data_IF_330090106264
#
_entry.id   IF_330090106264
#
_cell.length_a   1.000
_cell.length_b   1.000
_cell.length_c   1.000
_cell.angle_alpha   90.00
_cell.angle_beta   90.00
_cell.angle_gamma   90.00
#
_symmetry.space_group_name_H-M   'P 1'
#
loop_
_entity.id
_entity.type
_entity.pdbx_description
1 polymer ?
#
# COMPACT_ATOMS: atom_id res chain seq x y z
N UNK A 1 16.89 22.65 40.32
CA UNK A 1 15.71 21.30 40.12
C UNK A 1 14.90 21.72 39.56
N UNK A 2 15.48 21.61 37.81
CA UNK A 2 14.04 21.56 37.17
C UNK A 2 13.51 20.17 36.33
N UNK A 3 12.25 20.57 36.52
CA UNK A 3 11.01 19.62 36.53
C UNK A 3 11.08 19.52 34.96
N UNK A 4 12.10 17.91 34.59
CA UNK A 4 11.54 17.48 33.28
C UNK A 4 10.22 16.57 32.96
N UNK A 5 9.47 16.70 32.31
CA UNK A 5 8.33 15.62 32.09
C UNK A 5 6.83 16.12 31.96
N UNK A 6 6.47 16.49 30.69
CA UNK A 6 4.99 17.03 30.59
C UNK A 6 4.81 16.66 29.21
N UNK A 7 5.58 16.96 28.05
CA UNK A 7 5.09 16.95 26.65
C UNK A 7 4.52 15.75 26.04
N UNK A 8 5.66 14.04 26.10
CA UNK A 8 5.47 13.06 25.52
C UNK A 8 3.95 12.76 26.16
N UNK A 9 3.74 12.58 26.85
CA UNK A 9 1.73 12.09 27.10
C UNK A 9 0.35 12.72 26.98
N UNK A 10 0.88 13.81 25.75
CA UNK A 10 -0.67 14.32 25.55
C UNK A 10 -0.40 13.90 24.17
N UNK A 11 0.35 13.96 23.38
CA UNK A 11 0.45 13.76 21.90
C UNK A 11 0.32 12.12 21.23
N UNK A 12 0.56 11.78 22.18
CA UNK A 12 0.00 9.96 21.85
C UNK A 12 -1.57 9.59 21.89
N UNK A 13 -2.32 10.32 22.69
CA UNK A 13 -3.55 9.82 21.87
C UNK A 13 -4.30 10.37 21.02
N UNK A 14 -3.53 11.42 20.32
CA UNK A 14 -4.05 12.61 19.05
C UNK A 14 -3.61 11.62 17.64
N UNK A 15 -2.32 10.91 17.90
CA UNK A 15 -1.54 10.46 17.16
C UNK A 15 -2.29 9.00 16.87
N UNK A 16 -2.56 7.94 18.13
CA UNK A 16 -3.58 7.06 17.82
C UNK A 16 -4.68 7.11 16.81
N UNK A 17 -5.24 7.78 17.29
CA UNK A 17 -7.08 8.57 16.73
C UNK A 17 -6.30 8.50 15.10
N UNK A 18 -5.33 9.14 14.65
CA UNK A 18 -5.22 9.82 13.63
C UNK A 18 -5.17 8.39 12.64
N UNK A 19 -3.99 7.40 13.72
CA UNK A 19 -3.49 6.11 12.68
C UNK A 19 -5.05 5.38 13.01
N UNK A 20 -6.42 5.41 13.75
CA UNK A 20 -7.39 4.45 13.48
C UNK A 20 -7.97 5.47 12.21
N UNK A 21 -8.46 6.32 11.79
CA UNK A 21 -8.93 6.83 10.57
C UNK A 21 -7.95 6.91 9.54
N UNK A 22 -6.69 6.33 9.54
CA UNK A 22 -6.26 5.65 8.46
C UNK A 22 -6.16 4.16 8.36
N UNK A 23 -6.95 2.96 9.02
CA UNK A 23 -7.53 2.07 8.42
C UNK A 23 -7.77 1.79 7.27
N UNK A 24 -8.95 2.25 6.42
CA UNK A 24 -9.67 2.04 5.57
C UNK A 24 -8.69 2.40 4.64
N UNK A 25 -7.41 3.35 4.28
CA UNK A 25 -6.67 3.51 3.61
C UNK A 25 -5.32 2.20 3.23
N UNK A 26 -5.27 2.05 4.84
CA UNK A 26 -4.14 0.84 4.83
C UNK A 26 -4.84 -0.63 4.46
N UNK A 27 -5.72 -0.58 4.44
CA UNK A 27 -6.81 -1.92 4.07
C UNK A 27 -6.59 -1.96 2.59
N UNK A 28 -6.91 -0.34 1.80
CA UNK A 28 -7.05 -0.25 0.53
C UNK A 28 -5.39 -0.38 -0.32
N UNK A 29 -4.73 0.12 0.70
CA UNK A 29 -3.05 -0.14 -0.05
C UNK A 29 -2.69 -1.83 0.62
N UNK A 30 -3.11 -2.28 1.47
CA UNK A 30 -2.73 -3.85 1.44
C UNK A 30 -3.53 -4.84 0.27
N UNK A 31 -4.54 -4.45 -0.34
CA UNK A 31 -5.16 -4.74 -1.11
C UNK A 31 -4.56 -4.54 -2.76
N UNK A 32 -3.36 -3.69 -2.24
CA UNK A 32 -2.16 -4.11 -3.72
C UNK A 32 -1.22 -4.76 -4.15
N UNK A 33 -1.07 -5.58 -3.10
CA UNK A 33 -0.34 -6.22 -2.87
C UNK A 33 -0.81 -8.36 -2.57
N UNK A 34 -2.06 -8.38 -2.09
CA UNK A 34 -2.45 -9.66 -1.57
C UNK A 34 -4.08 -9.35 -2.42
N UNK A 35 -4.24 -10.75 -2.93
CA UNK A 35 -5.78 -10.99 -3.82
C UNK A 35 -6.71 -11.29 -2.28
N UNK A 36 -6.14 -12.11 -1.19
CA UNK A 36 -6.92 -12.52 -0.38
C UNK A 36 -7.45 -11.45 0.50
N UNK A 37 -9.06 -11.73 1.05
CA UNK A 37 -9.10 -10.48 2.20
C UNK A 37 -8.08 -10.16 3.47
N UNK A 38 -8.36 -11.84 4.07
CA UNK A 38 -8.13 -12.32 4.85
C UNK A 38 -6.21 -12.01 5.08
N UNK A 39 -5.99 -12.25 3.61
CA UNK A 39 -4.16 -11.39 4.06
C UNK A 39 -4.03 -10.14 3.94
N UNK A 40 -5.03 -9.20 3.58
CA UNK A 40 -4.97 -7.94 3.46
C UNK A 40 -5.15 -7.53 4.74
N UNK A 41 -5.72 -7.84 5.86
CA UNK A 41 -6.04 -7.71 6.82
C UNK A 41 -5.10 -8.28 8.05
N UNK A 42 -4.90 -9.34 8.08
CA UNK A 42 -3.76 -9.54 8.84
C UNK A 42 -2.20 -8.41 8.32
N UNK A 43 -2.03 -8.07 7.07
CA UNK A 43 -0.96 -7.44 6.79
C UNK A 43 -1.59 -5.96 7.38
N UNK A 44 -2.77 -5.47 7.51
CA UNK A 44 -3.02 -4.68 8.47
C UNK A 44 -2.28 -4.16 10.06
N UNK A 45 -2.86 -5.22 10.30
CA UNK A 45 -2.60 -5.89 11.66
C UNK A 45 -1.18 -5.79 11.77
N UNK A 46 -0.48 -6.22 11.15
CA UNK A 46 1.27 -6.27 11.48
C UNK A 46 1.62 -5.10 11.43
N UNK A 47 1.00 -4.29 10.77
CA UNK A 47 1.33 -2.96 10.59
C UNK A 47 1.37 -1.68 11.40
N UNK A 48 -0.35 -2.23 12.17
CA UNK A 48 -0.22 -1.53 13.08
C UNK A 48 0.37 -1.54 14.41
N UNK A 49 0.22 -2.84 14.57
CA UNK A 49 1.65 -3.40 15.24
C UNK A 49 2.76 -3.02 15.51
N UNK A 50 3.47 -3.07 14.15
CA UNK A 50 4.45 -2.48 14.16
C UNK A 50 4.88 -1.21 14.48
N UNK A 51 3.98 -0.35 13.90
CA UNK A 51 3.64 1.40 14.31
C UNK A 51 3.26 1.52 15.78
N UNK A 52 2.65 0.62 16.74
CA UNK A 52 2.43 1.18 17.53
C UNK A 52 3.77 0.66 18.47
N UNK A 53 4.63 0.38 17.97
CA UNK A 53 6.47 -0.75 18.75
C UNK A 53 7.03 0.62 18.55
N UNK A 54 6.75 1.50 17.26
CA UNK A 54 7.98 2.44 17.08
C UNK A 54 7.05 3.60 16.92
N UNK A 55 6.32 3.98 17.50
CA UNK A 55 5.33 5.33 17.42
C UNK A 55 6.51 6.74 17.86
N UNK A 56 7.12 6.13 18.75
CA UNK A 56 8.37 7.22 19.32
C UNK A 56 9.16 7.78 18.46
N UNK A 57 9.25 6.92 16.91
CA UNK A 57 10.04 7.17 15.90
C UNK A 57 9.26 7.78 15.03
N UNK A 58 8.23 8.20 15.24
CA UNK A 58 7.27 9.13 14.39
C UNK A 58 7.87 10.65 14.42
N UNK A 59 8.07 11.07 13.73
CA UNK A 59 8.87 12.52 13.37
C UNK A 59 7.64 13.37 13.72
N UNK A 60 7.12 14.31 14.47
CA UNK A 60 5.63 15.25 14.15
C UNK A 60 5.93 16.22 13.36
N UNK A 61 4.77 16.19 12.61
CA UNK A 61 5.19 17.49 11.35
C UNK A 61 5.29 16.28 9.72
N UNK A 62 5.54 15.01 9.59
CA UNK A 62 6.05 14.58 8.50
C UNK A 62 4.46 13.92 8.56
N UNK A 63 4.50 13.02 7.35
CA UNK A 63 2.64 12.31 6.56
C UNK A 63 2.95 11.38 7.35
N UNK A 64 2.01 11.28 8.41
CA UNK A 64 1.48 9.57 9.34
C UNK A 64 1.38 8.73 8.14
N UNK A 65 0.82 8.92 7.00
CA UNK A 65 0.05 8.30 6.08
C UNK A 65 1.15 7.51 5.00
N UNK A 66 2.17 8.64 4.92
CA UNK A 66 3.15 8.20 4.19
C UNK A 66 3.94 6.57 5.16
N UNK A 67 4.40 7.18 6.37
CA UNK A 67 5.12 6.80 7.19
C UNK A 67 4.45 5.00 7.43
N UNK A 68 3.17 5.09 7.63
CA UNK A 68 2.41 3.64 7.39
C UNK A 68 2.66 2.79 6.37
N UNK A 69 2.41 3.75 5.16
CA UNK A 69 2.52 3.13 4.09
C UNK A 69 4.03 2.11 4.33
N UNK A 70 5.21 3.30 4.14
CA UNK A 70 6.38 2.33 4.72
C UNK A 70 6.53 1.12 5.36
N UNK A 71 5.66 1.13 6.47
CA UNK A 71 5.71 0.20 7.34
C UNK A 71 5.47 -0.78 6.28
N UNK A 72 4.15 -0.73 6.17
CA UNK A 72 3.21 -1.91 5.67
C UNK A 72 3.91 -2.84 4.21
N UNK A 73 4.60 -1.71 3.38
CA UNK A 73 5.49 -2.19 2.54
C UNK A 73 6.67 -3.12 3.06
N UNK A 74 7.37 -2.25 3.87
CA UNK A 74 8.35 -3.04 4.47
C UNK A 74 8.36 -4.91 5.20
N UNK A 75 6.93 -4.60 5.82
CA UNK A 75 6.02 -5.76 6.32
C UNK A 75 5.72 -6.95 5.30
N UNK A 76 5.35 -6.87 4.68
CA UNK A 76 4.56 -7.04 2.97
C UNK A 76 6.06 -7.89 2.39
N UNK A 77 6.79 -6.74 1.97
CA UNK A 77 8.32 -7.78 1.89
C UNK A 77 9.03 -8.39 2.78
N UNK A 78 8.85 -8.58 4.02
CA UNK A 78 9.58 -9.20 5.08
C UNK A 78 9.11 -10.93 4.66
N UNK A 79 7.82 -10.85 4.76
CA UNK A 79 6.48 -11.95 4.63
C UNK A 79 7.19 -12.47 3.64
N UNK A 80 7.11 -11.90 2.74
CA UNK A 80 7.49 -12.85 1.07
C UNK A 80 8.71 -12.68 1.14
N UNK A 81 9.90 -12.57 1.44
CA UNK A 81 10.96 -13.13 0.87
C UNK A 81 11.27 -14.60 2.29
N UNK A 82 10.49 -14.53 3.49
CA UNK A 82 9.48 -15.73 4.08
C UNK A 82 9.45 -16.84 3.45
N UNK A 83 8.11 -16.62 2.75
CA UNK A 83 7.89 -17.15 2.26
C UNK A 83 8.50 -17.80 0.98
N UNK A 84 9.15 -17.28 0.23
CA UNK A 84 10.01 -17.88 -1.03
C UNK A 84 11.07 -18.32 -0.53
N UNK A 85 11.54 -18.27 0.80
CA UNK A 85 12.95 -19.40 1.42
C UNK A 85 12.03 -20.72 2.08
N UNK A 86 10.93 -20.50 2.34
CA UNK A 86 10.23 -21.70 2.73
C UNK A 86 9.72 -22.31 2.12
N UNK A 87 9.05 -22.36 0.41
CA UNK A 87 8.63 -22.97 -0.60
C UNK A 87 9.83 -22.96 -2.26
N UNK A 88 11.05 -22.84 -2.28
CA UNK A 88 11.68 -22.98 -3.26
C UNK A 88 11.23 -23.88 -4.35
N UNK A 89 10.31 -22.66 -5.28
CA UNK A 89 9.62 -23.26 -6.78
C UNK A 89 8.27 -23.21 -6.59
N UNK A 90 8.14 -22.38 -5.73
CA UNK A 90 6.53 -21.34 -6.27
C UNK A 90 6.74 -19.91 -6.07
N UNK A 91 6.81 -19.47 -6.86
CA UNK A 91 6.36 -17.75 -7.37
C UNK A 91 6.69 -17.01 -7.91
N UNK A 92 6.56 -16.65 -9.46
CA UNK A 92 6.37 -15.40 -9.41
C UNK A 92 5.71 -14.57 -8.99
N UNK A 93 6.00 -13.19 -8.39
CA UNK A 93 4.93 -12.34 -7.62
C UNK A 93 4.14 -11.86 -9.16
N UNK A 94 4.07 -12.22 -9.85
CA UNK A 94 3.33 -12.17 -11.07
C UNK A 94 1.61 -12.42 -10.89
N UNK A 95 1.89 -13.70 -10.25
CA UNK A 95 0.34 -14.47 -10.25
C UNK A 95 -0.55 -14.42 -9.27
N UNK A 96 -0.53 -13.64 -8.54
CA UNK A 96 -1.71 -13.40 -6.92
C UNK A 96 -2.72 -13.05 -8.41
N UNK A 97 -3.46 -14.12 -8.00
CA UNK A 97 -5.06 -13.48 -8.31
C UNK A 97 -5.65 -12.72 -7.53
N UNK A 98 -6.66 -11.86 -8.13
CA UNK A 98 -7.53 -10.67 -7.59
C UNK A 98 -8.46 -11.28 -7.25
N UNK A 99 -8.89 -11.09 -5.91
CA UNK A 99 -10.14 -11.59 -4.82
C UNK A 99 -11.47 -10.96 -5.88
N UNK A 100 -12.50 -11.53 -6.40
CA UNK A 100 -13.84 -11.45 -6.89
C UNK A 100 -14.68 -10.85 -5.46
N UNK A 101 -15.39 -10.04 -4.92
CA UNK A 101 -16.35 -10.32 -4.10
C UNK A 101 -16.95 -8.37 -3.94
N UNK A 102 -17.93 -8.41 -3.13
CA UNK A 102 -19.53 -7.82 -4.32
C UNK A 102 -19.86 -6.93 -3.71
N UNK A 103 -20.81 -6.49 -4.59
CA UNK A 103 -22.07 -5.31 -4.36
C UNK A 103 -22.29 -4.80 -5.96
N UNK A 104 -23.73 -5.31 -5.90
CA UNK A 104 -24.50 -5.50 -7.32
C UNK A 104 -23.95 -4.00 -8.08
N UNK A 105 -24.09 -2.86 -7.62
CA UNK A 105 -24.48 -1.62 -8.74
C UNK A 105 -22.79 -0.76 -9.17
N UNK A 106 -22.07 -1.04 -7.94
CA UNK A 106 -20.02 -0.30 -8.51
C UNK A 106 -19.54 -1.10 -8.84
N UNK A 107 -20.16 -2.64 -9.24
CA UNK A 107 -19.41 -3.23 -9.60
C UNK A 107 -18.44 -3.63 -11.28
N UNK A 108 -19.61 -3.49 -11.99
CA UNK A 108 -18.71 -3.41 -13.66
C UNK A 108 -17.52 -2.57 -13.40
N UNK A 109 -17.41 -1.34 -13.41
CA UNK A 109 -16.07 -0.39 -13.59
C UNK A 109 -15.53 -0.30 -12.37
N UNK A 110 -16.14 -0.64 -11.51
CA UNK A 110 -14.52 -1.14 -10.47
C UNK A 110 -14.36 -3.07 -10.73
N UNK A 111 -14.96 -3.45 -11.44
CA UNK A 111 -14.47 -4.99 -11.55
C UNK A 111 -13.50 -4.79 -12.80
N UNK A 112 -13.83 -3.83 -13.98
CA UNK A 112 -12.59 -3.75 -15.05
C UNK A 112 -11.33 -3.35 -14.42
N UNK A 113 -11.51 -1.88 -13.63
CA UNK A 113 -10.50 -1.14 -13.48
C UNK A 113 -9.39 -2.30 -12.25
N UNK A 114 -10.05 -3.35 -11.23
CA UNK A 114 -9.49 -4.06 -10.79
C UNK A 114 -8.53 -4.58 -11.47
N UNK A 115 -9.80 -5.69 -12.51
CA UNK A 115 -9.21 -6.47 -13.57
C UNK A 115 -7.76 -5.54 -13.88
N UNK A 116 -7.90 -4.86 -14.53
CA UNK A 116 -6.69 -3.61 -15.52
C UNK A 116 -5.45 -3.22 -14.36
N UNK A 117 -6.09 -3.25 -12.96
CA UNK A 117 -4.75 -2.81 -11.91
C UNK A 117 -4.00 -4.71 -11.71
N UNK A 118 -4.52 -5.35 -12.10
CA UNK A 118 -4.62 -6.77 -11.33
C UNK A 118 -3.22 -7.41 -12.80
N UNK A 119 -3.67 -6.88 -13.70
CA UNK A 119 -2.57 -7.45 -15.05
C UNK A 119 -0.98 -6.56 -15.15
N UNK A 120 -1.37 -5.02 -13.79
CA UNK A 120 0.17 -4.56 -14.31
C UNK A 120 1.08 -5.28 -13.26
N UNK A 121 1.99 -5.41 -13.32
CA UNK A 121 3.45 -5.72 -12.28
C UNK A 121 3.45 -5.10 -11.69
N UNK A 122 3.68 -5.87 -10.29
CA UNK A 122 3.42 -4.86 -9.07
C UNK A 122 4.10 -4.04 -8.45
N UNK A 123 5.02 -3.33 -9.04
CA UNK A 123 5.86 -2.50 -9.12
C UNK A 123 5.11 -1.18 -9.74
N UNK A 124 4.63 -1.71 -10.64
CA UNK A 124 3.58 -0.20 -11.65
C UNK A 124 2.52 0.06 -10.98
N UNK A 125 1.30 -1.15 -10.21
CA UNK A 125 0.64 -1.08 -9.63
C UNK A 125 0.73 -0.22 -8.39
N UNK A 126 1.74 -0.66 -7.57
CA UNK A 126 2.04 0.04 -6.37
C UNK A 126 2.34 1.45 -6.47
N UNK A 127 3.15 1.93 -7.59
CA UNK A 127 3.03 3.21 -7.83
C UNK A 127 1.98 4.32 -8.13
N UNK A 128 1.14 3.58 -9.07
CA UNK A 128 0.21 4.28 -9.83
C UNK A 128 -0.90 4.33 -8.27
N UNK A 129 -1.00 3.43 -7.73
CA UNK A 129 -1.89 3.34 -6.96
C UNK A 129 -1.60 4.38 -5.48
N UNK A 130 0.30 4.60 -5.65
CA UNK A 130 0.33 5.39 -4.40
C UNK A 130 0.20 7.27 -4.76
N UNK A 131 0.60 7.16 -6.14
CA UNK A 131 0.46 8.59 -6.77
C UNK A 131 -0.79 8.95 -7.11
N UNK A 132 -1.40 7.95 -8.00
CA UNK A 132 -2.94 8.56 -8.36
C UNK A 132 -4.03 7.89 -7.55
N UNK A 133 -4.23 7.13 -6.91
CA UNK A 133 -5.15 6.61 -5.74
C UNK A 133 -5.12 7.47 -4.82
N UNK A 134 -3.65 7.30 -4.11
CA UNK A 134 -3.70 7.93 -2.99
C UNK A 134 -3.37 9.41 -2.77
N UNK A 135 -2.70 9.82 -3.88
CA UNK A 135 -2.31 11.18 -3.70
C UNK A 135 -1.30 11.77 -3.68
N UNK A 136 -0.18 10.48 -3.33
CA UNK A 136 1.40 11.12 -2.53
C UNK A 136 2.25 11.83 -3.98
N UNK A 137 2.76 12.41 -3.54
CA UNK A 137 4.20 13.33 -3.86
C UNK A 137 4.71 12.13 -4.83
N UNK A 138 5.23 12.14 -5.58
CA UNK A 138 6.69 11.13 -6.49
C UNK A 138 8.11 11.34 -5.28
N UNK A 139 8.00 12.02 -4.24
CA UNK A 139 8.65 12.29 -3.69
C UNK A 139 8.71 10.69 -1.99
N UNK A 140 7.27 11.48 -1.66
CA UNK A 140 6.77 10.15 -0.75
C UNK A 140 6.68 8.71 -1.00
N UNK A 141 6.38 9.03 -2.62
CA UNK A 141 5.88 7.40 -3.02
C UNK A 141 7.50 6.83 -3.46
N UNK A 142 9.06 7.78 -3.67
CA UNK A 142 10.15 6.90 -3.61
C UNK A 142 10.57 6.66 -2.93
N UNK A 143 10.01 7.46 -1.24
CA UNK A 143 10.43 7.39 0.19
C UNK A 143 10.13 6.02 0.43
N UNK A 144 8.38 5.86 0.13
CA UNK A 144 8.00 4.58 0.26
C UNK A 144 8.28 3.49 -0.22
N UNK A 145 8.59 3.56 -1.94
CA UNK A 145 9.48 1.71 -2.68
C UNK A 145 10.68 2.16 -2.36
N UNK A 146 11.35 2.65 -1.93
CA UNK A 146 12.79 2.64 -1.53
C UNK A 146 13.57 2.63 -3.01
N UNK A 147 13.45 3.71 -3.80
CA UNK A 147 13.86 4.06 -5.28
C UNK A 147 13.87 5.56 -5.30
N UNK A 148 14.59 5.80 -6.33
CA UNK A 148 14.82 7.15 -6.97
C UNK A 148 14.03 7.56 -7.73
N UNK A 149 13.39 9.08 -7.38
CA UNK A 149 11.90 9.71 -7.81
C UNK A 149 12.13 9.41 -9.25
N UNK A 150 13.38 9.33 -10.27
CA UNK A 150 13.67 8.96 -11.76
C UNK A 150 12.69 7.77 -12.11
N UNK A 151 12.69 6.79 -10.78
CA UNK A 151 12.75 5.36 -11.41
C UNK A 151 10.79 5.24 -11.00
N UNK A 152 10.36 6.15 -9.99
CA UNK A 152 8.33 6.63 -9.90
C UNK A 152 8.10 7.00 -11.01
N UNK A 153 8.73 8.48 -11.39
CA UNK A 153 8.25 8.81 -12.63
C UNK A 153 7.94 7.42 -13.92
N UNK A 154 9.30 7.04 -14.29
CA UNK A 154 9.18 6.16 -15.28
C UNK A 154 8.11 4.71 -14.85
N UNK A 155 8.02 4.06 -13.97
CA UNK A 155 6.68 2.91 -13.49
C UNK A 155 6.10 3.88 -13.76
N UNK A 156 5.56 5.12 -13.18
CA UNK A 156 4.19 5.74 -13.35
C UNK A 156 3.71 5.71 -14.87
N UNK A 157 4.70 6.42 -15.57
CA UNK A 157 4.04 6.57 -16.98
C UNK A 157 3.87 5.33 -17.56
N UNK A 158 4.74 4.00 -17.92
CA UNK A 158 4.39 2.68 -17.86
C UNK A 158 3.22 2.41 -17.58
N UNK A 159 3.00 2.73 -16.02
CA UNK A 159 1.76 1.99 -15.45
C UNK A 159 0.05 2.38 -16.39
N UNK A 160 0.41 3.61 -16.50
CA UNK A 160 -0.35 4.27 -17.05
C UNK A 160 -0.82 3.73 -18.34
N UNK A 161 0.17 3.93 -19.37
CA UNK A 161 0.36 3.38 -20.53
C UNK A 161 -0.30 1.55 -20.71
N UNK A 162 0.24 1.22 -19.80
CA UNK A 162 -0.46 0.03 -19.92
C UNK A 162 -1.98 -0.38 -18.75
N UNK A 163 -2.06 0.54 -18.39
CA UNK A 163 -3.61 0.75 -18.08
C UNK A 163 -4.58 0.86 -18.57
N UNK A 164 -4.28 2.31 -19.55
CA UNK A 164 -5.31 2.62 -21.04
C UNK A 164 -5.17 1.45 -21.35
N UNK A 165 -3.91 0.69 -21.92
CA UNK A 165 -4.20 -0.71 -23.12
C UNK A 165 -5.11 -1.68 -22.78
N UNK A 166 -5.26 -1.93 -21.27
CA UNK A 166 -6.33 -2.61 -20.81
C UNK A 166 -7.38 -2.41 -20.83
N UNK A 167 -7.80 -0.59 -20.74
CA UNK A 167 -9.15 -0.37 -20.70
C UNK A 167 -9.56 -0.32 -21.85
N UNK A 168 -8.88 -0.24 -23.01
CA UNK A 168 -9.07 0.07 -24.74
C UNK A 168 -9.05 -1.30 -25.16
N UNK A 169 -8.40 -1.74 -24.77
CA UNK A 169 -8.45 -3.23 -24.98
C UNK A 169 -9.37 -4.12 -25.34
N UNK A 170 -10.55 -3.77 -23.92
CA UNK A 170 -11.53 -4.70 -24.12
C UNK A 170 -13.02 -4.08 -24.73
N UNK A 171 -13.26 -4.29 -26.28
CA UNK A 171 -14.44 -3.80 -26.68
C UNK A 171 -15.61 -4.03 -26.10
N UNK A 172 -16.49 -3.71 -25.10
CA UNK A 172 -17.63 -4.00 -24.90
C UNK A 172 -18.79 -4.54 -26.01
N UNK A 173 -18.07 -6.05 -26.13
CA UNK A 173 -18.96 -6.94 -26.71
C UNK A 173 -20.25 -7.17 -26.22
#
# INVERSE_FOLDING_TARGET
MPAIGGHASRQSPLLEEQVVDLIPALRAFARTFTSASFEADDLVQETLLRALRSIEQFEPGTSLKSWLFTIMRNAFRTQYKIRTRESPGTTNCAELPIPTAPSQEWSVLNGELRSALGALSPEHREVLVLVAGFGMSYKEAADICDCAIGTIKSRLSRARDELTAQMHGNPLN
#
